data_IF_700855035552
#
_entry.id   IF_700855035552
#
_cell.length_a   1.000
_cell.length_b   1.000
_cell.length_c   1.000
_cell.angle_alpha   90.00
_cell.angle_beta   90.00
_cell.angle_gamma   90.00
#
_symmetry.space_group_name_H-M   'P 1'
#
loop_
_entity.id
_entity.type
_entity.pdbx_description
1 polymer ?
#
# COMPACT_ATOMS: atom_id res chain seq x y z
N UNK A 1 59.44 -28.48 61.52
CA UNK A 1 58.96 -27.33 61.85
C UNK A 1 58.53 -26.96 60.79
N UNK A 2 57.31 -26.28 60.52
CA UNK A 2 57.03 -25.70 59.04
C UNK A 2 56.91 -24.33 59.42
N UNK A 3 57.58 -23.61 59.33
CA UNK A 3 57.04 -21.73 59.62
C UNK A 3 56.36 -21.36 59.03
N UNK A 4 55.30 -20.33 59.83
CA UNK A 4 54.27 -19.34 59.42
C UNK A 4 54.60 -18.47 57.66
N UNK A 5 56.12 -18.54 57.41
CA UNK A 5 56.57 -18.00 56.01
C UNK A 5 56.08 -18.60 54.69
N UNK A 6 56.01 -19.84 54.49
CA UNK A 6 55.69 -20.89 53.39
C UNK A 6 54.31 -20.50 52.82
N UNK A 7 53.56 -20.19 54.01
CA UNK A 7 52.21 -20.25 53.39
C UNK A 7 51.40 -18.70 52.69
N UNK A 8 52.23 -18.31 52.28
CA UNK A 8 52.04 -16.66 51.45
C UNK A 8 52.69 -16.62 50.12
N UNK A 9 52.67 -18.21 49.47
CA UNK A 9 53.30 -17.68 48.54
C UNK A 9 52.83 -18.88 47.01
N UNK A 10 51.82 -19.33 47.91
CA UNK A 10 51.01 -20.12 46.68
C UNK A 10 48.78 -19.43 46.71
N UNK A 11 48.86 -18.66 46.17
CA UNK A 11 47.61 -17.81 45.85
C UNK A 11 47.54 -16.28 45.20
N UNK A 12 48.19 -16.84 44.00
CA UNK A 12 48.56 -16.07 42.83
C UNK A 12 48.68 -16.48 41.46
N UNK A 13 47.86 -17.56 41.35
CA UNK A 13 47.44 -18.35 40.42
C UNK A 13 46.35 -17.91 39.81
N UNK A 14 46.17 -16.06 38.89
CA UNK A 14 44.67 -15.83 38.77
C UNK A 14 43.76 -16.80 38.21
N UNK A 15 42.97 -16.80 38.26
CA UNK A 15 41.71 -17.05 37.25
C UNK A 15 41.12 -16.03 36.68
N UNK A 16 41.47 -16.05 34.99
CA UNK A 16 41.25 -15.30 34.33
C UNK A 16 39.83 -15.64 33.76
N UNK A 17 39.09 -15.76 34.61
CA UNK A 17 37.76 -15.39 34.20
C UNK A 17 37.36 -14.74 32.70
N UNK A 18 37.86 -15.34 31.55
CA UNK A 18 37.58 -14.64 30.10
C UNK A 18 35.60 -14.34 30.07
N UNK A 19 35.23 -13.54 30.37
CA UNK A 19 34.35 -13.56 30.27
C UNK A 19 33.93 -12.51 28.82
N UNK A 20 33.75 -13.98 28.08
CA UNK A 20 33.30 -13.97 26.80
C UNK A 20 31.82 -13.89 27.11
N UNK A 21 31.54 -12.25 26.93
CA UNK A 21 30.10 -11.23 27.26
C UNK A 21 29.20 -12.00 25.88
N UNK A 22 28.42 -13.39 26.14
CA UNK A 22 27.41 -13.67 25.37
C UNK A 22 26.34 -11.98 25.52
N UNK A 23 26.23 -11.52 24.19
CA UNK A 23 25.56 -10.08 24.47
C UNK A 23 24.45 -11.13 23.89
N UNK A 24 23.54 -11.96 24.94
CA UNK A 24 22.67 -12.64 24.69
C UNK A 24 21.40 -11.10 24.50
N UNK A 25 21.30 -11.10 22.75
CA UNK A 25 20.04 -10.41 22.51
C UNK A 25 19.10 -10.98 23.30
N UNK A 26 18.18 -10.10 23.82
CA UNK A 26 17.22 -9.99 24.58
C UNK A 26 16.06 -9.73 23.69
N UNK A 27 15.55 -11.22 23.13
CA UNK A 27 14.19 -11.30 22.59
C UNK A 27 13.31 -10.47 23.06
N UNK A 28 13.22 -9.23 22.80
CA UNK A 28 12.03 -8.39 23.38
C UNK A 28 10.75 -9.30 23.38
N UNK A 29 10.01 -9.26 24.98
CA UNK A 29 9.24 -10.15 24.78
C UNK A 29 7.54 -8.93 24.21
N UNK A 30 7.57 -10.13 23.40
CA UNK A 30 6.48 -9.78 22.68
C UNK A 30 5.33 -8.86 23.07
N UNK A 31 4.53 -7.48 22.49
CA UNK A 31 3.74 -6.70 23.19
C UNK A 31 2.29 -7.64 23.41
N UNK A 32 1.88 -8.16 22.87
CA UNK A 32 0.15 -8.70 22.64
C UNK A 32 0.65 -10.26 22.25
N UNK A 33 -0.27 -10.80 22.83
CA UNK A 33 -0.26 -12.70 22.48
C UNK A 33 -1.31 -12.36 21.03
N UNK A 34 -2.15 -11.65 20.89
CA UNK A 34 -2.68 -11.72 19.56
C UNK A 34 -2.97 -10.18 18.99
N UNK A 35 -2.29 -9.73 17.58
CA UNK A 35 -2.79 -8.56 16.70
C UNK A 35 -3.58 -9.25 15.82
N UNK A 36 -4.66 -7.79 15.42
CA UNK A 36 -5.17 -7.72 14.14
C UNK A 36 -5.04 -7.16 13.28
N UNK A 37 -4.67 -7.39 12.10
CA UNK A 37 -4.44 -6.21 10.74
C UNK A 37 -5.74 -6.15 10.16
N UNK A 38 -6.33 -5.05 10.26
CA UNK A 38 -7.77 -5.17 8.80
C UNK A 38 -7.42 -4.40 7.99
N UNK A 39 -7.68 -5.27 6.72
CA UNK A 39 -7.75 -4.55 5.16
C UNK A 39 -9.40 -4.35 4.83
N UNK A 40 -9.15 -3.58 3.79
CA UNK A 40 -10.55 -2.74 3.61
C UNK A 40 -11.30 -3.69 2.13
N UNK A 41 -10.29 -3.98 1.53
CA UNK A 41 -10.41 -5.15 0.39
C UNK A 41 -11.14 -6.57 0.51
N UNK A 42 -11.12 -6.89 -0.44
CA UNK A 42 -11.83 -8.66 -0.55
C UNK A 42 -10.31 -8.73 -1.21
N UNK A 43 -9.60 -10.30 -0.36
CA UNK A 43 -7.85 -10.62 -0.59
C UNK A 43 -7.19 -10.12 -1.99
N UNK A 44 -6.55 -9.84 -1.90
CA UNK A 44 -5.28 -9.33 -3.15
C UNK A 44 -4.09 -8.78 -2.73
N UNK A 45 -3.75 -7.71 -3.62
CA UNK A 45 -2.46 -7.42 -3.38
C UNK A 45 -1.53 -6.79 -1.83
N UNK A 46 -3.31 -6.12 -1.31
CA UNK A 46 -3.49 -5.53 -0.21
C UNK A 46 -2.87 -6.20 1.05
N UNK A 47 -4.15 -7.51 0.80
CA UNK A 47 -3.53 -8.61 1.97
C UNK A 47 -3.02 -9.33 2.06
N UNK A 48 -2.24 -9.83 0.67
CA UNK A 48 -0.78 -10.40 0.42
C UNK A 48 0.13 -9.80 0.54
N UNK A 49 0.16 -8.53 0.90
CA UNK A 49 1.54 -7.66 1.73
C UNK A 49 1.74 -7.28 3.25
N UNK A 50 0.09 -7.58 3.56
CA UNK A 50 -0.31 -7.65 4.71
C UNK A 50 0.61 -8.62 5.55
N UNK A 51 -0.07 -9.35 4.88
CA UNK A 51 0.62 -10.87 5.66
C UNK A 51 2.00 -11.21 5.50
N UNK A 52 2.65 -10.91 3.81
CA UNK A 52 3.74 -10.93 4.40
C UNK A 52 4.89 -10.14 5.07
N UNK A 53 4.46 -8.61 5.36
CA UNK A 53 5.09 -8.46 6.60
C UNK A 53 4.26 -8.86 7.78
N UNK A 54 3.61 -8.80 8.35
CA UNK A 54 3.20 -9.55 9.37
C UNK A 54 3.59 -11.08 9.95
N UNK A 55 3.96 -11.83 8.85
CA UNK A 55 4.82 -13.04 9.19
C UNK A 55 5.91 -12.62 9.69
N UNK A 56 6.54 -11.28 9.63
CA UNK A 56 8.15 -11.00 10.09
C UNK A 56 8.06 -10.28 11.61
N UNK A 57 6.73 -10.06 11.94
CA UNK A 57 6.46 -8.97 13.07
C UNK A 57 6.58 -9.82 14.25
N UNK A 58 7.29 -10.85 14.70
CA UNK A 58 7.77 -12.02 15.58
C UNK A 58 7.85 -11.29 16.96
N UNK A 59 8.57 -10.13 16.86
CA UNK A 59 8.64 -9.54 18.20
C UNK A 59 7.95 -8.40 18.55
N UNK A 60 7.01 -7.90 17.74
CA UNK A 60 5.61 -7.74 18.27
C UNK A 60 4.87 -8.41 18.62
N UNK A 61 4.11 -9.87 18.04
CA UNK A 61 3.37 -10.11 18.47
C UNK A 61 3.65 -11.86 18.69
N UNK A 62 3.03 -12.49 19.53
CA UNK A 62 3.11 -13.64 18.97
C UNK A 62 2.09 -14.04 18.49
N UNK A 63 1.20 -13.86 17.77
CA UNK A 63 0.21 -14.38 16.58
C UNK A 63 -0.45 -12.90 15.85
N UNK A 64 -0.17 -12.89 14.51
CA UNK A 64 -0.67 -11.58 13.95
C UNK A 64 -2.04 -12.33 12.65
N UNK A 65 -2.98 -11.68 12.80
CA UNK A 65 -3.93 -12.51 12.17
C UNK A 65 -4.40 -11.13 10.88
N UNK A 66 -4.47 -11.25 9.59
CA UNK A 66 -4.63 -10.60 8.74
C UNK A 66 -6.23 -10.76 8.46
N UNK A 67 -7.14 -9.85 8.53
CA UNK A 67 -8.33 -10.16 8.50
C UNK A 67 -9.04 -8.81 7.04
N UNK A 68 -9.62 -9.72 6.54
CA UNK A 68 -9.77 -8.49 5.17
C UNK A 68 -11.60 -8.14 5.63
N UNK A 69 -11.96 -7.08 5.59
CA UNK A 69 -13.00 -6.42 5.92
C UNK A 69 -13.56 -5.41 4.87
N UNK A 70 -14.08 -6.27 3.71
CA UNK A 70 -14.93 -5.26 2.30
C UNK A 70 -15.64 -4.78 2.76
N UNK A 71 -16.11 -3.13 2.30
CA UNK A 71 -17.71 -2.86 2.01
C UNK A 71 -17.26 -1.47 2.27
N UNK A 72 -18.10 -0.84 1.61
CA UNK A 72 -17.78 1.02 0.92
C UNK A 72 -16.37 1.53 1.00
N UNK A 73 -15.63 0.89 0.07
CA UNK A 73 -14.87 1.26 -0.86
C UNK A 73 -13.54 0.57 0.57
N UNK A 74 -14.12 0.38 1.06
CA UNK A 74 -12.90 -0.06 2.75
C UNK A 74 -12.88 1.00 3.36
N UNK A 75 -14.39 1.31 3.66
CA UNK A 75 -14.48 2.18 5.14
C UNK A 75 -14.99 1.39 6.24
N UNK A 76 -15.45 0.44 5.89
CA UNK A 76 -15.96 -0.47 7.54
C UNK A 76 -14.42 -0.95 7.55
N UNK A 77 -13.65 -1.67 6.99
CA UNK A 77 -12.32 -2.01 8.02
C UNK A 77 -12.01 -0.55 8.98
N UNK A 78 -12.13 0.65 7.89
CA UNK A 78 -11.47 1.63 8.54
C UNK A 78 -12.40 2.40 10.27
N UNK A 79 -13.39 2.36 9.67
CA UNK A 79 -14.49 2.27 11.28
C UNK A 79 -14.18 1.54 12.30
N UNK A 80 -14.08 0.27 11.67
CA UNK A 80 -13.84 -0.85 12.99
C UNK A 80 -12.44 -0.54 13.61
N UNK A 81 -11.64 -0.26 13.02
CA UNK A 81 -10.06 0.13 13.30
C UNK A 81 -9.96 1.62 14.21
N UNK A 82 -10.99 2.68 13.33
CA UNK A 82 -11.33 3.75 15.28
C UNK A 82 -11.79 3.32 15.86
N UNK A 83 -12.75 2.48 16.13
CA UNK A 83 -13.39 2.23 17.35
C UNK A 83 -12.50 1.13 18.47
N UNK A 84 -11.66 1.06 17.89
CA UNK A 84 -10.73 0.01 18.62
C UNK A 84 -9.95 0.02 19.75
N UNK A 85 -9.48 -0.47 20.46
CA UNK A 85 -8.98 0.11 21.94
C UNK A 85 -7.64 0.35 21.74
N UNK A 86 -6.97 1.76 21.90
CA UNK A 86 -5.77 2.16 21.11
C UNK A 86 -4.78 1.79 22.36
N UNK A 87 -4.68 0.07 22.31
CA UNK A 87 -3.23 -0.73 22.93
C UNK A 87 -2.04 -1.20 21.56
N UNK A 88 -3.09 -1.04 20.46
CA UNK A 88 -1.81 -1.70 19.72
C UNK A 88 -2.36 -2.94 19.07
N UNK A 89 -3.62 -3.60 19.64
CA UNK A 89 -3.90 -5.23 19.39
C UNK A 89 -4.55 -5.10 18.05
N UNK A 90 -4.89 -3.33 17.59
CA UNK A 90 -5.81 -3.52 16.24
C UNK A 90 -4.98 -2.37 15.10
N UNK A 91 -5.03 -2.90 14.25
CA UNK A 91 -4.04 -1.81 13.26
C UNK A 91 -4.96 -1.80 12.05
N UNK A 92 -4.91 -0.77 11.25
CA UNK A 92 -5.66 -0.32 9.87
C UNK A 92 -4.15 -1.07 8.79
N UNK A 93 -4.60 -1.75 8.00
CA UNK A 93 -3.34 -1.63 7.17
C UNK A 93 -4.44 -1.12 5.42
N UNK A 94 -3.63 -0.21 4.86
CA UNK A 94 -4.48 0.45 3.82
C UNK A 94 -3.98 1.51 3.21
N UNK A 95 -4.04 1.51 1.90
CA UNK A 95 -3.77 2.70 0.80
C UNK A 95 -3.99 3.97 1.33
N UNK A 96 -3.06 5.07 1.19
CA UNK A 96 -3.42 6.02 1.92
C UNK A 96 -4.22 7.02 1.28
N UNK A 97 -4.66 6.64 -0.09
CA UNK A 97 -5.88 7.38 -0.10
C UNK A 97 -7.08 7.31 0.77
N UNK A 98 -7.39 6.17 1.48
CA UNK A 98 -8.33 6.74 2.75
C UNK A 98 -8.20 7.86 3.93
N UNK A 99 -6.86 7.99 3.61
CA UNK A 99 -6.66 9.12 4.84
C UNK A 99 -6.28 10.86 4.21
N UNK A 100 -6.04 10.46 2.76
CA UNK A 100 -5.95 11.68 1.86
C UNK A 100 -6.94 12.16 1.07
N UNK A 101 -7.86 11.47 0.69
CA UNK A 101 -8.42 11.76 -0.46
C UNK A 101 -9.73 11.44 -0.39
N UNK A 102 -10.55 10.49 0.59
CA UNK A 102 -11.89 10.03 1.40
C UNK A 102 -12.55 11.41 1.91
N UNK A 103 -11.63 12.28 2.82
CA UNK A 103 -12.21 13.68 3.37
C UNK A 103 -12.82 14.34 2.23
N UNK A 104 -12.38 14.24 1.01
CA UNK A 104 -13.11 15.54 0.10
C UNK A 104 -14.25 14.93 -0.91
N UNK A 105 -14.08 13.36 -1.03
CA UNK A 105 -14.99 12.74 -1.78
C UNK A 105 -16.36 12.02 -1.25
N UNK A 106 -16.24 11.82 -0.18
CA UNK A 106 -17.45 11.49 0.67
C UNK A 106 -18.06 12.46 2.05
N UNK A 107 -19.47 13.15 1.93
CA UNK A 107 -20.35 13.69 2.45
C UNK A 107 -20.11 13.83 3.76
N UNK A 108 -20.40 12.49 3.84
CA UNK A 108 -20.39 11.46 5.39
C UNK A 108 -19.62 10.77 5.68
N UNK A 109 -18.38 10.84 5.97
CA UNK A 109 -17.29 9.87 6.88
C UNK A 109 -17.74 9.86 7.67
N UNK A 110 -17.77 8.55 8.85
CA UNK A 110 -17.75 8.59 10.22
C UNK A 110 -16.64 8.75 10.77
N UNK A 111 -15.36 8.79 10.04
CA UNK A 111 -14.19 9.11 10.40
C UNK A 111 -13.57 9.89 9.98
N UNK A 112 -12.33 10.77 10.70
CA UNK A 112 -11.11 11.63 10.25
C UNK A 112 -10.32 11.37 10.01
N UNK A 113 -9.04 11.63 9.44
CA UNK A 113 -7.57 11.43 9.47
C UNK A 113 -6.94 11.80 10.57
N UNK A 114 -7.35 12.41 11.24
CA UNK A 114 -7.14 13.20 12.95
C UNK A 114 -7.67 11.75 13.99
N UNK A 115 -8.40 10.90 13.58
CA UNK A 115 -9.09 9.68 14.74
C UNK A 115 -7.43 8.74 14.59
N UNK A 116 -6.67 8.75 13.69
CA UNK A 116 -5.61 7.83 13.52
C UNK A 116 -4.00 8.67 13.50
N UNK A 117 -3.41 7.25 13.95
CA UNK A 117 -1.70 7.69 14.06
C UNK A 117 -1.18 7.06 12.90
N UNK A 118 -0.81 7.80 11.81
CA UNK A 118 0.21 7.26 10.80
C UNK A 118 1.26 6.86 11.76
N UNK A 119 1.65 5.36 11.07
CA UNK A 119 2.29 4.66 11.92
C UNK A 119 3.64 4.29 11.02
N UNK A 120 4.37 3.56 9.90
CA UNK A 120 4.75 3.92 8.47
C UNK A 120 3.80 3.45 7.09
N UNK A 121 5.10 3.61 5.95
CA UNK A 121 4.75 3.74 5.04
C UNK A 121 5.15 1.56 5.09
N UNK A 122 4.70 1.68 4.26
CA UNK A 122 5.67 0.00 3.74
C UNK A 122 5.83 0.02 2.03
N UNK A 123 5.04 0.33 1.58
CA UNK A 123 5.54 0.45 0.22
C UNK A 123 4.42 1.33 -0.66
N UNK A 124 5.25 1.29 -2.26
CA UNK A 124 4.63 2.55 -2.94
C UNK A 124 5.04 1.37 -4.12
N UNK A 125 3.46 1.88 -5.30
CA UNK A 125 3.60 1.18 -6.42
C UNK A 125 2.81 2.12 -7.46
N UNK A 126 3.49 2.20 -8.79
CA UNK A 126 2.57 3.01 -10.17
C UNK A 126 0.72 1.91 -9.77
N UNK A 127 0.05 3.16 -10.56
CA UNK A 127 -0.94 2.44 -11.12
C UNK A 127 -0.37 2.00 -12.71
N UNK A 128 -1.47 1.28 -13.15
CA UNK A 128 -1.14 0.66 -14.73
C UNK A 128 -2.55 0.83 -15.42
N UNK A 129 -2.64 1.36 -16.60
CA UNK A 129 -3.85 1.31 -17.66
C UNK A 129 -3.68 0.19 -18.36
N UNK A 130 -4.51 -0.77 -18.63
CA UNK A 130 -4.38 -1.72 -19.20
C UNK A 130 -5.64 -1.92 -20.18
N UNK A 131 -5.78 -2.28 -21.00
CA UNK A 131 -6.41 -3.01 -22.15
C UNK A 131 -6.50 -4.47 -22.42
N UNK A 132 -7.82 -4.92 -22.67
CA UNK A 132 -8.43 -6.41 -22.75
C UNK A 132 -8.61 -6.74 -24.11
N UNK A 133 -9.41 -7.88 -24.49
CA UNK A 133 -9.99 -7.93 -25.91
C UNK A 133 -11.29 -7.70 -26.62
N UNK A 134 -11.96 -6.38 -25.92
CA UNK A 134 -12.93 -5.53 -26.66
C UNK A 134 -12.08 -4.62 -27.04
N UNK A 135 -10.75 -4.12 -26.95
CA UNK A 135 -10.45 -2.70 -28.07
C UNK A 135 -9.18 -3.80 -28.96
N UNK A 136 -9.45 -2.97 -30.07
CA UNK A 136 -8.53 -3.75 -31.20
C UNK A 136 -7.44 -3.95 -31.01
N UNK A 137 -6.45 -4.99 -31.59
CA UNK A 137 -5.08 -5.14 -32.15
C UNK A 137 -3.90 -4.06 -31.85
N UNK A 138 -4.63 -3.27 -33.21
CA UNK A 138 -3.53 -2.23 -33.46
C UNK A 138 -3.70 -1.27 -32.50
N UNK A 139 -4.71 -1.47 -31.21
CA UNK A 139 -4.45 0.10 -30.63
C UNK A 139 -3.20 -0.55 -29.27
N UNK A 140 -2.17 0.44 -29.39
CA UNK A 140 -1.11 -0.26 -28.33
C UNK A 140 -0.12 0.94 -28.20
N UNK A 141 -0.66 1.74 -27.77
CA UNK A 141 -0.61 3.53 -27.45
C UNK A 141 -1.40 4.14 -26.48
N UNK A 142 -1.50 4.53 -25.25
CA UNK A 142 -2.58 5.78 -25.07
C UNK A 142 -2.95 6.44 -25.84
N UNK A 143 -2.36 7.13 -27.00
CA UNK A 143 -2.78 7.76 -28.14
C UNK A 143 -3.96 7.14 -28.21
N UNK A 144 -3.77 5.66 -29.21
CA UNK A 144 -4.07 4.82 -29.74
C UNK A 144 -5.61 4.85 -29.29
N UNK A 145 -5.82 4.30 -28.08
CA UNK A 145 -6.30 4.05 -26.81
C UNK A 145 -7.37 5.40 -26.73
N UNK A 146 -6.72 6.45 -26.43
CA UNK A 146 -7.59 7.84 -26.52
C UNK A 146 -8.46 8.19 -28.21
N UNK A 147 -8.00 7.61 -29.31
CA UNK A 147 -8.30 8.17 -30.72
C UNK A 147 -9.49 6.76 -30.52
N UNK A 148 -9.67 5.84 -30.05
CA UNK A 148 -10.42 4.85 -29.94
C UNK A 148 -11.90 5.03 -29.29
N UNK A 149 -11.76 5.82 -28.05
CA UNK A 149 -12.32 5.94 -26.56
C UNK A 149 -13.42 6.98 -27.76
N UNK A 150 -12.97 7.93 -28.41
CA UNK A 150 -13.75 9.11 -28.62
C UNK A 150 -14.24 8.31 -29.81
N UNK A 151 -14.05 7.53 -31.08
CA UNK A 151 -14.96 6.98 -31.67
C UNK A 151 -15.77 5.93 -31.20
N UNK A 152 -15.89 5.61 -29.96
CA UNK A 152 -16.40 4.26 -29.25
C UNK A 152 -17.16 4.48 -27.76
N UNK A 153 -17.56 6.14 -27.60
CA UNK A 153 -17.69 6.28 -26.28
C UNK A 153 -18.67 5.32 -25.74
N UNK A 154 -19.94 4.86 -26.18
CA UNK A 154 -20.59 3.72 -25.54
C UNK A 154 -19.66 2.60 -24.89
N UNK A 155 -18.76 2.20 -25.75
CA UNK A 155 -17.69 1.18 -25.15
C UNK A 155 -16.76 1.63 -24.45
N UNK A 156 -16.06 2.95 -24.29
CA UNK A 156 -15.02 3.45 -23.62
C UNK A 156 -15.07 3.48 -21.90
N UNK A 157 -15.00 2.30 -21.16
CA UNK A 157 -15.30 2.14 -19.58
C UNK A 157 -13.96 1.54 -19.87
N UNK A 158 -14.17 2.72 -17.97
CA UNK A 158 -12.86 1.10 -17.05
C UNK A 158 -13.34 1.19 -15.76
N UNK A 159 -12.86 -0.04 -15.34
CA UNK A 159 -13.01 -0.55 -13.93
C UNK A 159 -11.94 -0.23 -12.99
N UNK A 160 -12.05 -0.22 -11.94
CA UNK A 160 -11.35 -0.11 -10.55
C UNK A 160 -11.61 -0.59 -9.76
N UNK A 161 -10.88 -0.50 -8.45
CA UNK A 161 -11.41 -0.57 -6.93
C UNK A 161 -12.66 -0.68 -6.53
N UNK A 162 -13.18 0.34 -6.96
CA UNK A 162 -13.80 1.66 -6.48
C UNK A 162 -14.46 2.87 -6.54
N UNK A 163 -15.79 3.41 -6.55
CA UNK A 163 -15.80 5.00 -6.79
C UNK A 163 -15.28 5.97 -5.13
N UNK A 164 -14.49 6.91 -5.48
CA UNK A 164 -13.81 7.55 -4.87
C UNK A 164 -12.70 7.30 -4.52
N UNK A 165 -11.84 5.98 -4.83
CA UNK A 165 -10.69 6.09 -5.19
C UNK A 165 -9.76 6.50 -5.88
N UNK A 166 -8.16 6.63 -5.91
CA UNK A 166 -6.95 7.41 -6.31
C UNK A 166 -7.59 6.67 -7.69
N UNK A 167 -7.89 5.71 -7.90
CA UNK A 167 -7.95 4.64 -9.08
C UNK A 167 -9.26 5.51 -10.44
N UNK A 168 -9.98 5.46 -9.27
CA UNK A 168 -11.11 6.12 -10.08
C UNK A 168 -10.58 7.71 -10.46
N UNK A 169 -10.44 8.77 -9.97
CA UNK A 169 -9.83 9.49 -10.47
C UNK A 169 -8.82 10.08 -11.37
N UNK A 170 -8.05 9.09 -11.44
CA UNK A 170 -6.82 9.03 -12.77
C UNK A 170 -7.77 8.54 -13.95
N UNK A 171 -8.95 7.73 -13.91
CA UNK A 171 -9.62 7.72 -15.07
C UNK A 171 -10.68 9.07 -15.55
N UNK A 172 -10.69 9.62 -14.51
CA UNK A 172 -11.87 11.11 -14.67
C UNK A 172 -10.94 12.11 -15.06
N UNK A 173 -9.89 12.13 -14.52
CA UNK A 173 -8.95 13.01 -15.56
C UNK A 173 -8.25 12.65 -16.37
N UNK A 174 -8.07 11.74 -16.49
CA UNK A 174 -7.37 11.18 -18.34
C UNK A 174 -8.51 11.27 -19.20
N UNK A 175 -9.68 11.31 -18.94
CA UNK A 175 -10.93 11.54 -19.73
C UNK A 175 -10.97 13.45 -19.97
N UNK A 176 -11.08 13.65 -18.72
CA UNK A 176 -10.93 15.32 -18.71
C UNK A 176 -10.00 15.74 -19.18
N UNK A 177 -8.68 15.30 -19.16
CA UNK A 177 -7.11 16.05 -20.06
C UNK A 177 -7.37 15.58 -21.25
N UNK A 178 -7.66 14.92 -21.78
CA UNK A 178 -7.73 14.39 -23.23
C UNK A 178 -8.77 14.13 -24.21
N UNK A 179 -9.84 14.96 -23.55
CA UNK A 179 -11.26 15.73 -23.92
C UNK A 179 -12.02 14.23 -24.58
N UNK A 180 -12.10 13.10 -24.00
CA UNK A 180 -13.22 11.93 -24.01
C UNK A 180 -14.41 11.68 -22.81
N UNK A 181 -15.10 10.65 -23.20
CA UNK A 181 -16.08 10.21 -22.30
C UNK A 181 -15.47 8.96 -21.79
N UNK A 182 -15.13 8.33 -20.85
CA UNK A 182 -14.77 7.38 -19.57
C UNK A 182 -15.68 6.83 -18.66
N UNK A 183 -16.76 6.21 -18.96
CA UNK A 183 -18.02 5.52 -17.94
C UNK A 183 -16.42 4.47 -16.71
N UNK A 184 -16.91 4.93 -15.87
CA UNK A 184 -16.45 4.20 -14.23
C UNK A 184 -17.31 3.22 -14.52
N UNK A 185 -16.44 2.25 -13.73
CA UNK A 185 -17.57 0.51 -13.40
C UNK A 185 -16.89 0.11 -11.92
N UNK A 186 -17.31 0.46 -10.94
CA UNK A 186 -16.72 0.17 -9.47
C UNK A 186 -16.53 -1.48 -9.60
N UNK A 187 -15.53 -1.73 -9.39
CA UNK A 187 -15.43 -3.49 -8.66
C UNK A 187 -14.96 -3.56 -7.33
N UNK A 188 -15.35 -4.58 -6.38
CA UNK A 188 -14.10 -4.88 -5.41
C UNK A 188 -12.90 -5.88 -5.46
N UNK A 189 -12.07 -5.31 -5.35
CA UNK A 189 -10.58 -6.13 -5.23
C UNK A 189 -10.60 -6.03 -6.88
N UNK A 190 -9.86 -7.24 -7.56
CA UNK A 190 -9.67 -7.46 -8.93
C UNK A 190 -10.90 -7.85 -9.51
N UNK A 191 -11.96 -7.61 -9.32
CA UNK A 191 -13.41 -7.66 -10.37
C UNK A 191 -12.81 -7.18 -12.00
N UNK A 192 -12.18 -6.50 -11.17
CA UNK A 192 -12.12 -4.99 -12.75
C UNK A 192 -11.31 -5.93 -13.91
N UNK A 193 -10.39 -6.78 -13.09
CA UNK A 193 -9.30 -7.37 -14.15
C UNK A 193 -9.94 -8.90 -14.61
N UNK A 194 -11.04 -9.07 -14.06
CA UNK A 194 -11.60 -10.65 -14.75
C UNK A 194 -12.70 -10.21 -15.79
N UNK A 195 -13.33 -8.45 -15.43
CA UNK A 195 -14.13 -8.67 -16.38
C UNK A 195 -13.32 -7.64 -17.42
N UNK A 196 -12.17 -7.87 -17.35
CA UNK A 196 -11.02 -6.98 -18.77
C UNK A 196 -11.20 -8.12 -19.50
N UNK A 197 -10.28 -8.78 -18.88
CA UNK A 197 -9.61 -10.28 -19.85
C UNK A 197 -11.08 -10.98 -20.57
N UNK A 198 -12.06 -10.66 -19.62
CA UNK A 198 -13.73 -11.49 -20.78
C UNK A 198 -13.69 -10.33 -21.89
N UNK A 199 -13.49 -8.98 -21.70
CA UNK A 199 -13.94 -8.04 -22.80
C UNK A 199 -15.02 -7.48 -22.16
N UNK A 200 -15.70 -7.50 -20.95
CA UNK A 200 -16.28 -6.93 -20.28
C UNK A 200 -16.46 -5.48 -20.40
N UNK A 201 -15.41 -4.97 -20.01
CA UNK A 201 -14.40 -3.64 -19.80
C UNK A 201 -14.04 -3.06 -21.05
N UNK A 202 -13.30 -1.95 -21.29
CA UNK A 202 -12.66 -1.75 -22.13
C UNK A 202 -11.24 -1.65 -21.58
N UNK A 203 -11.07 -1.22 -20.53
CA UNK A 203 -10.15 -0.65 -19.58
C UNK A 203 -10.00 -1.11 -18.16
N UNK A 204 -9.32 -1.45 -17.48
CA UNK A 204 -8.45 -1.57 -15.96
C UNK A 204 -7.53 -0.45 -15.54
N UNK A 205 -7.79 0.69 -14.54
CA UNK A 205 -6.64 0.99 -13.71
C UNK A 205 -6.79 0.63 -12.43
N UNK A 206 -5.41 -0.27 -12.08
CA UNK A 206 -5.52 -0.94 -10.82
C UNK A 206 -3.55 -0.67 -10.67
N UNK A 207 -3.35 -1.08 -9.71
CA UNK A 207 -1.76 -1.35 -9.34
C UNK A 207 -1.17 -2.34 -10.31
N UNK A 208 -0.40 -2.19 -10.98
CA UNK A 208 0.72 -2.95 -11.49
C UNK A 208 0.81 -4.15 -11.24
N UNK A 209 0.60 -4.46 -10.05
CA UNK A 209 0.43 -5.77 -9.53
C UNK A 209 -0.52 -7.25 -9.85
N UNK A 210 -1.54 -5.72 -9.93
CA UNK A 210 -2.98 -6.63 -10.37
C UNK A 210 -3.17 -7.67 -11.85
N UNK A 211 -2.58 -7.21 -12.62
CA UNK A 211 -2.34 -7.47 -14.49
C UNK A 211 -1.25 -8.15 -14.32
N UNK A 212 0.46 -7.66 -13.81
CA UNK A 212 1.25 -8.04 -14.08
C UNK A 212 1.89 -9.43 -15.10
N UNK A 213 1.32 -10.21 -14.47
CA UNK A 213 0.87 -11.57 -14.92
C UNK A 213 0.35 -12.20 -16.40
N UNK A 214 -0.54 -10.68 -16.56
CA UNK A 214 -1.62 -11.56 -17.81
C UNK A 214 -0.56 -9.72 -19.13
N UNK A 215 -0.17 -9.50 -18.51
CA UNK A 215 0.46 -8.36 -19.38
C UNK A 215 1.35 -9.10 -20.04
N UNK A 216 2.89 -9.89 -18.63
CA UNK A 216 3.54 -10.59 -19.26
C UNK A 216 3.47 -11.73 -20.38
N UNK A 217 1.88 -12.38 -20.17
CA UNK A 217 1.77 -13.45 -21.03
C UNK A 217 1.16 -13.23 -22.26
N UNK A 218 0.88 -11.57 -22.64
CA UNK A 218 0.03 -11.00 -23.86
C UNK A 218 -1.51 -10.80 -23.66
N UNK A 219 -1.93 -11.58 -22.61
CA UNK A 219 -3.71 -11.79 -22.47
C UNK A 219 -3.97 -10.19 -22.78
N UNK A 220 -3.35 -9.16 -21.70
CA UNK A 220 -3.78 -7.63 -21.86
C UNK A 220 -2.59 -7.07 -22.18
N UNK A 221 -2.98 -5.84 -22.62
CA UNK A 221 -2.07 -5.24 -22.86
C UNK A 221 -2.36 -3.86 -22.15
N UNK A 222 -0.52 -3.64 -21.37
CA UNK A 222 -0.02 -2.71 -20.94
C UNK A 222 -0.25 -1.22 -21.19
N UNK A 223 -1.00 0.08 -21.14
CA UNK A 223 -0.80 1.14 -22.11
C UNK A 223 0.27 1.97 -21.51
N UNK A 224 0.07 2.55 -20.03
CA UNK A 224 0.95 3.58 -19.49
C UNK A 224 1.01 2.99 -18.15
N UNK A 225 1.89 3.68 -17.18
CA UNK A 225 2.10 3.79 -15.75
C UNK A 225 1.92 5.35 -15.23
N UNK A 226 1.58 5.61 -14.34
CA UNK A 226 1.56 6.65 -13.64
C UNK A 226 3.06 7.15 -12.80
N UNK A 227 3.38 6.62 -12.31
CA UNK A 227 5.09 6.64 -11.66
C UNK A 227 5.72 7.71 -11.75
N UNK A 228 6.90 8.24 -11.10
CA UNK A 228 7.69 9.23 -12.02
C UNK A 228 9.42 8.74 -12.77
N UNK A 229 8.24 7.32 -13.36
CA UNK A 229 9.86 6.88 -13.65
C UNK A 229 8.96 5.39 -14.30
N UNK A 230 9.59 4.71 -15.56
CA UNK A 230 8.98 3.41 -15.65
C UNK A 230 9.31 2.49 -14.64
N UNK A 231 8.09 1.43 -14.35
CA UNK A 231 8.45 0.68 -13.13
C UNK A 231 9.63 -0.50 -13.65
N UNK A 232 10.54 -0.99 -12.94
CA UNK A 232 11.10 -2.11 -13.07
C UNK A 232 10.67 -3.16 -13.50
N UNK A 233 9.41 -3.26 -13.10
CA UNK A 233 8.54 -4.64 -13.51
C UNK A 233 7.99 -4.75 -14.75
N UNK A 234 8.04 -3.41 -15.49
CA UNK A 234 7.48 -3.64 -16.92
C UNK A 234 7.86 -1.89 -17.37
N UNK A 235 9.49 -2.76 -17.48
CA UNK A 235 10.79 -1.66 -18.41
C UNK A 235 9.92 -0.81 -19.80
N UNK A 236 9.66 -1.65 -21.09
CA UNK A 236 9.07 -1.30 -22.00
C UNK A 236 8.06 0.03 -21.84
N UNK A 237 7.03 0.00 -20.54
CA UNK A 237 5.55 0.67 -20.45
C UNK A 237 6.18 1.75 -20.25
N UNK A 238 5.54 3.16 -21.11
CA UNK A 238 5.76 4.48 -20.75
C UNK A 238 5.10 4.91 -19.33
N UNK A 239 5.63 5.65 -19.00
CA UNK A 239 4.75 6.68 -17.78
C UNK A 239 3.63 7.64 -18.39
N UNK A 240 2.88 8.25 -17.47
CA UNK A 240 1.94 8.98 -18.25
C UNK A 240 2.51 10.32 -18.74
N UNK A 241 3.67 10.84 -17.77
CA UNK A 241 4.64 11.85 -18.14
C UNK A 241 5.20 11.66 -19.57
N UNK A 242 5.69 10.34 -20.05
CA UNK A 242 6.17 10.35 -21.20
C UNK A 242 5.07 10.45 -22.47
N UNK A 243 3.63 9.97 -22.21
CA UNK A 243 2.87 9.66 -22.95
C UNK A 243 1.95 11.06 -22.86
N UNK A 244 2.46 12.12 -22.59
CA UNK A 244 1.96 13.59 -22.39
C UNK A 244 1.25 13.83 -21.81
N UNK A 245 1.06 13.04 -20.26
CA UNK A 245 0.20 13.87 -19.15
C UNK A 245 0.75 13.75 -17.93
N UNK A 246 2.10 14.63 -17.70
CA UNK A 246 2.67 14.74 -16.36
C UNK A 246 1.72 15.42 -15.39
N UNK A 247 0.36 16.01 -15.50
CA UNK A 247 -0.36 15.91 -14.05
C UNK A 247 -1.39 14.97 -13.75
N UNK A 248 -1.14 13.79 -14.23
CA UNK A 248 -1.62 12.02 -14.18
C UNK A 248 -0.27 11.61 -13.19
N UNK A 249 0.71 12.00 -12.98
CA UNK A 249 1.58 11.07 -11.94
C UNK A 249 1.30 11.12 -10.54
N UNK A 250 1.29 9.61 -10.44
CA UNK A 250 0.42 9.46 -9.03
C UNK A 250 1.81 8.20 -8.71
N UNK A 251 1.68 7.82 -7.49
CA UNK A 251 2.06 6.29 -6.91
C UNK A 251 0.98 6.33 -5.64
N UNK A 252 0.47 4.98 -5.83
CA UNK A 252 -0.28 4.38 -4.47
C UNK A 252 0.59 3.59 -3.19
N UNK A 253 0.54 4.58 -2.76
CA UNK A 253 1.25 4.28 -1.19
C UNK A 253 0.75 3.54 -0.07
N UNK A 254 1.22 2.12 0.41
CA UNK A 254 0.63 1.59 1.58
C UNK A 254 1.05 1.78 3.18
N UNK A 255 0.64 2.00 3.94
CA UNK A 255 0.95 2.18 5.29
C UNK A 255 -0.09 1.94 6.40
N UNK A 256 0.27 1.40 7.64
CA UNK A 256 -0.34 1.02 8.91
C UNK A 256 -0.65 2.56 9.52
N UNK A 257 -1.62 2.33 10.20
CA UNK A 257 -2.25 2.96 11.34
C UNK A 257 -3.05 2.49 12.12
N UNK A 258 -3.04 3.07 13.41
CA UNK A 258 -3.63 2.64 14.51
C UNK A 258 -4.41 4.04 15.11
N UNK A 259 -5.61 3.55 16.48
CA UNK A 259 -6.45 4.36 16.59
C UNK A 259 -5.50 6.19 17.47
N UNK A 260 -6.31 7.24 17.24
CA UNK A 260 -5.07 8.05 17.19
C UNK A 260 -4.28 8.21 19.10
N UNK A 261 -5.15 7.52 19.76
CA UNK A 261 -4.46 7.71 21.73
C UNK A 261 -3.95 6.20 21.57
N UNK A 262 -3.30 5.68 20.62
CA UNK A 262 -2.44 4.60 20.92
C UNK A 262 -1.17 5.58 21.82
N UNK A 263 -0.69 4.70 22.81
CA UNK A 263 0.46 5.38 23.25
C UNK A 263 1.97 5.48 22.50
N UNK A 264 2.28 6.58 22.71
CA UNK A 264 3.68 7.06 21.76
C UNK A 264 4.83 5.69 21.55
N UNK A 265 5.06 5.14 22.65
CA UNK A 265 5.66 4.09 22.77
C UNK A 265 5.39 2.40 22.11
N UNK A 266 3.73 1.99 22.14
CA UNK A 266 3.62 1.42 21.54
C UNK A 266 4.04 1.87 19.73
N UNK A 267 3.02 3.00 19.16
CA UNK A 267 3.58 3.38 18.34
C UNK A 267 5.00 3.00 17.64
N UNK A 268 5.86 3.55 18.69
CA UNK A 268 7.61 3.12 18.12
C UNK A 268 8.01 2.08 17.88
N UNK A 269 7.20 0.95 18.83
CA UNK A 269 7.84 -0.46 18.63
C UNK A 269 7.15 -1.33 17.69
N UNK A 270 6.05 -0.53 17.09
CA UNK A 270 4.89 -1.35 15.86
C UNK A 270 5.96 -0.58 15.17
N UNK A 271 6.23 0.77 14.83
CA UNK A 271 7.10 1.37 13.85
C UNK A 271 8.62 0.36 13.31
N UNK A 272 9.15 0.05 14.57
CA UNK A 272 10.57 -0.29 14.76
C UNK A 272 10.45 -2.30 13.88
N UNK A 273 9.20 -2.79 14.35
CA UNK A 273 9.09 -3.89 13.88
C UNK A 273 8.79 -4.16 12.97
N UNK A 274 8.06 -3.25 11.73
CA UNK A 274 7.54 -2.71 10.27
C UNK A 274 8.52 -2.58 9.89
N UNK A 275 9.70 -1.88 10.30
CA UNK A 275 11.35 -1.51 10.00
C UNK A 275 11.66 -2.65 9.50
N UNK A 276 11.84 -3.71 10.64
CA UNK A 276 13.00 -4.43 10.71
C UNK A 276 12.47 -5.58 9.27
N UNK A 277 10.77 -6.06 9.57
CA UNK A 277 10.20 -6.59 8.29
C UNK A 277 10.53 -6.39 7.64
N UNK A 278 10.73 -5.23 6.61
CA UNK A 278 11.18 -4.52 5.52
C UNK A 278 12.13 -4.38 5.07
N UNK A 279 13.27 -5.31 5.81
CA UNK A 279 14.76 -5.09 5.46
C UNK A 279 14.98 -6.98 5.82
N UNK A 280 13.92 -7.76 6.03
CA UNK A 280 14.07 -8.87 5.90
C UNK A 280 14.10 -9.48 4.34
N UNK A 281 14.55 -10.31 3.23
CA UNK A 281 15.16 -10.58 2.13
C UNK A 281 13.68 -11.34 1.50
N UNK A 282 13.16 -11.97 2.28
CA UNK A 282 12.05 -12.97 1.97
C UNK A 282 10.33 -11.58 1.76
N UNK A 283 11.01 -11.06 2.50
CA UNK A 283 9.89 -9.64 2.45
C UNK A 283 9.97 -9.06 1.35
N UNK A 284 11.01 -8.62 0.92
CA UNK A 284 11.64 -7.95 -0.05
C UNK A 284 11.54 -8.57 -1.48
N UNK A 285 12.12 -10.19 -1.36
CA UNK A 285 11.66 -10.63 -2.65
C UNK A 285 10.22 -10.78 -2.68
N UNK A 286 9.25 -11.47 -2.01
CA UNK A 286 7.95 -10.73 -1.81
C UNK A 286 6.87 -10.04 -2.34
N UNK A 287 7.60 -8.84 -1.74
CA UNK A 287 7.03 -7.10 -2.43
C UNK A 287 7.57 -7.47 -3.86
N UNK A 288 8.71 -7.42 -4.63
CA UNK A 288 8.92 -7.77 -6.03
C UNK A 288 7.78 -8.73 -6.63
N UNK A 289 7.65 -9.94 -6.14
CA UNK A 289 7.01 -11.04 -6.67
C UNK A 289 5.41 -10.28 -7.09
N UNK A 290 5.27 -9.19 -6.11
CA UNK A 290 3.62 -8.42 -6.11
C UNK A 290 4.14 -7.45 -6.82
N UNK A 291 4.96 -7.30 -7.22
CA UNK A 291 5.45 -5.89 -8.07
C UNK A 291 5.23 -4.55 -7.58
N UNK A 292 5.36 -4.60 -6.20
CA UNK A 292 5.73 -2.88 -5.54
C UNK A 292 7.19 -3.25 -4.58
N UNK A 293 7.85 -1.87 -4.70
CA UNK A 293 8.63 -1.36 -3.84
C UNK A 293 8.53 -0.79 -2.71
N UNK A 294 9.55 -1.56 -1.97
CA UNK A 294 9.53 -0.90 -0.35
C UNK A 294 10.13 0.39 -0.89
N UNK A 295 8.77 1.08 0.49
CA UNK A 295 9.20 2.37 0.28
C UNK A 295 8.57 2.65 1.74
N UNK A 296 9.51 3.10 2.76
CA UNK A 296 9.71 3.04 4.14
C UNK A 296 10.00 4.63 4.76
N UNK A 297 8.60 5.47 4.79
CA UNK A 297 8.79 6.74 5.27
C UNK A 297 9.45 7.31 6.31
N UNK A 298 9.80 7.53 7.06
CA UNK A 298 10.20 7.89 8.35
C UNK A 298 8.80 8.39 9.34
N UNK A 299 8.30 7.94 10.01
CA UNK A 299 6.96 8.60 10.89
C UNK A 299 6.53 10.19 11.09
N UNK A 300 7.26 10.83 11.50
CA UNK A 300 6.76 11.99 11.14
C UNK A 300 6.96 12.78 9.36
N UNK A 301 7.97 12.00 8.56
CA UNK A 301 7.40 12.57 7.15
C UNK A 301 6.11 11.87 6.49
N UNK A 302 5.96 10.40 6.99
CA UNK A 302 4.66 9.89 6.35
C UNK A 302 3.34 11.12 6.86
N UNK A 303 3.06 11.32 8.16
CA UNK A 303 2.24 12.25 8.67
C UNK A 303 1.97 13.72 7.47
N UNK A 304 3.41 14.18 7.25
CA UNK A 304 3.62 15.29 6.36
C UNK A 304 2.90 14.88 4.86
N UNK A 305 3.33 13.55 4.37
CA UNK A 305 2.66 13.46 2.93
C UNK A 305 1.12 13.18 2.76
N UNK A 306 0.79 13.07 4.18
CA UNK A 306 -0.71 12.69 4.04
C UNK A 306 -0.96 14.00 3.75
N UNK A 307 -1.01 15.02 4.73
CA UNK A 307 -1.44 15.99 4.52
C UNK A 307 -1.11 17.16 3.39
N UNK A 308 -0.40 16.89 2.91
CA UNK A 308 0.23 17.24 1.61
C UNK A 308 -0.28 17.10 0.25
N UNK A 309 -1.12 15.66 0.25
CA UNK A 309 -1.53 14.51 -0.80
C UNK A 309 -2.83 15.29 -0.63
N UNK A 310 -3.39 15.14 0.70
CA UNK A 310 -4.52 15.41 1.13
C UNK A 310 -5.42 16.90 -0.07
N UNK A 311 -4.18 17.74 0.15
CA UNK A 311 -4.17 19.24 -0.02
C UNK A 311 -4.31 18.92 -2.08
N UNK A 312 -3.34 18.09 -2.63
CA UNK A 312 -3.55 18.28 -3.70
C UNK A 312 -4.71 17.58 -4.17
N UNK A 313 -5.38 16.36 -3.34
CA UNK A 313 -6.43 15.61 -4.35
C UNK A 313 -7.43 16.70 -3.65
N UNK A 314 -7.76 17.25 -2.98
CA UNK A 314 -8.70 18.14 -2.81
C UNK A 314 -8.40 19.12 -4.13
N UNK A 315 -7.81 19.98 -4.48
CA UNK A 315 -7.92 20.45 -6.00
C UNK A 315 -8.13 19.47 -7.26
N UNK A 316 -7.62 18.28 -7.14
CA UNK A 316 -7.96 17.23 -8.02
C UNK A 316 -9.17 17.12 -8.30
N UNK A 317 -10.26 16.76 -6.95
CA UNK A 317 -11.42 16.49 -7.00
C UNK A 317 -12.21 17.76 -7.34
N UNK A 318 -12.54 19.03 -6.63
CA UNK A 318 -12.73 20.36 -6.80
C UNK A 318 -12.88 20.34 -8.55
N UNK A 319 -11.80 20.32 -9.35
CA UNK A 319 -11.36 20.35 -11.07
C UNK A 319 -12.24 19.55 -11.69
N UNK A 320 -12.27 18.33 -11.07
CA UNK A 320 -13.25 16.94 -12.03
C UNK A 320 -14.44 17.08 -12.18
N UNK A 321 -14.82 18.33 -11.10
CA UNK A 321 -16.60 18.49 -10.99
C UNK A 321 -17.24 17.35 -10.32
N UNK A 322 -16.49 16.74 -9.28
CA UNK A 322 -17.17 15.32 -9.08
C UNK A 322 -17.92 16.04 -7.70
N UNK A 323 -19.12 15.51 -7.87
CA UNK A 323 -20.12 15.98 -6.51
C UNK A 323 -19.73 14.78 -5.45
N UNK A 324 -19.13 14.73 -4.18
CA UNK A 324 -19.31 13.71 -3.10
C UNK A 324 -20.53 13.22 -2.97
N UNK A 325 -20.33 12.03 -2.82
CA UNK A 325 -21.22 11.11 -2.30
C UNK A 325 -21.45 10.79 -0.95
N UNK A 326 -22.76 10.09 -0.50
CA UNK A 326 -22.95 9.33 0.57
C UNK A 326 -22.14 7.97 1.01
#
# INVERSE_FOLDING_TARGET
>A
MITRRDLLTVSAAGVAFSATGLVQRAIAQPLAKSVHILTGFTPGLQDALARLIAGQMKDYAETIVVEARPGAAGRVAIEAVKTADPDGTVMLFAPLGFMMLFPHVYKTLKYEPRDFTAVSTVASTPTLLTIGPKVPADVRTLADFVAWCRANPKQATYGTAGVGTTLHFLGAMLASTAGFDFLHVPYQGNGAIQDLVKGEIAAAIMPVGSSLGLVRSGDLRALVTTGPRRSAFLPDVPTMREAGYPSLEDLTWYGFFVPAKTPADIVERLNNSIQAALRVDEVRSGMAKLAVEPDAIAMGDFARLIASESERWKAIVQATGFTPTN
#
